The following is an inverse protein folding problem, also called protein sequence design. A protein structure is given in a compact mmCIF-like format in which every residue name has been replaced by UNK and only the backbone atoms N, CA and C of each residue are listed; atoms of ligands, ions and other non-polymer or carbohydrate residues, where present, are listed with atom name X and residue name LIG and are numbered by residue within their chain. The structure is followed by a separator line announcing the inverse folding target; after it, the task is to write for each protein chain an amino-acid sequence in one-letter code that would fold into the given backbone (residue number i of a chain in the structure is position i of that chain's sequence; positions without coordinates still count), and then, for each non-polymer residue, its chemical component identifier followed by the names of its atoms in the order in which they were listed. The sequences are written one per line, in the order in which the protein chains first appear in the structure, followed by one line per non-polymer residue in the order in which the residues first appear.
data_IF_251997396488
#
_entry.id   IF_251997396488
#
_cell.length_a   1.000
_cell.length_b   1.000
_cell.length_c   1.000
_cell.angle_alpha   90.00
_cell.angle_beta   90.00
_cell.angle_gamma   90.00
#
_symmetry.space_group_name_H-M   'P 1'
#
loop_
_entity.id
_entity.type
_entity.pdbx_description
1 polymer ?
#
# COMPACT_ATOMS: atom_id res chain seq x y z
N UNK A 1 -3.60 15.87 -14.95
CA UNK A 1 -2.52 15.09 -14.68
C UNK A 1 -1.15 14.66 -16.15
N UNK A 2 0.02 14.68 -16.17
CA UNK A 2 0.77 14.13 -17.27
C UNK A 2 0.36 12.65 -17.15
N UNK A 3 0.23 11.74 -18.31
CA UNK A 3 0.16 10.88 -18.58
C UNK A 3 1.28 10.15 -17.63
N UNK A 4 2.58 10.48 -17.70
CA UNK A 4 3.48 9.68 -17.01
C UNK A 4 3.16 9.63 -15.01
N UNK A 5 2.86 11.05 -14.89
CA UNK A 5 2.37 10.91 -13.40
C UNK A 5 1.33 10.13 -12.86
N UNK A 6 0.19 9.98 -14.08
CA UNK A 6 -0.83 9.07 -13.20
C UNK A 6 -0.26 7.08 -13.67
N UNK A 7 0.17 7.12 -14.32
CA UNK A 7 0.78 5.87 -14.66
C UNK A 7 1.59 5.50 -13.20
N UNK A 8 2.61 6.74 -12.46
CA UNK A 8 3.53 6.28 -11.36
C UNK A 8 2.65 5.82 -9.64
N UNK A 9 1.35 7.06 -10.24
CA UNK A 9 -0.01 6.88 -9.66
C UNK A 9 -0.37 5.23 -9.37
N UNK A 10 -0.64 4.72 -10.45
CA UNK A 10 -1.29 3.08 -10.08
C UNK A 10 -0.18 2.28 -9.79
N UNK A 11 1.37 2.45 -10.38
CA UNK A 11 2.66 1.31 -9.91
C UNK A 11 2.13 1.07 -8.37
N UNK A 12 2.18 2.54 -7.59
CA UNK A 12 2.27 3.07 -6.43
C UNK A 12 1.08 1.97 -5.78
N UNK A 13 -0.08 2.52 -6.47
CA UNK A 13 -1.68 1.73 -5.61
C UNK A 13 -1.22 0.45 -5.87
N UNK A 14 -0.87 -0.27 -6.39
CA UNK A 14 -0.14 -1.67 -6.71
C UNK A 14 0.50 -2.42 -5.83
N UNK A 15 1.71 -1.74 -5.69
CA UNK A 15 2.72 -1.64 -4.71
C UNK A 15 2.15 -1.89 -3.15
N UNK A 16 1.58 -0.94 -3.19
CA UNK A 16 0.75 -0.33 -1.63
C UNK A 16 -0.01 -1.51 -1.30
N UNK A 17 -0.99 -2.11 -2.38
CA UNK A 17 -1.91 -3.53 -2.31
C UNK A 17 -0.70 -4.20 -2.27
N UNK A 18 0.04 -4.60 -2.68
CA UNK A 18 0.56 -5.91 -2.25
C UNK A 18 1.34 -5.94 -1.09
N UNK A 19 1.49 -4.88 -0.46
CA UNK A 19 2.19 -4.75 1.10
C UNK A 19 1.18 -4.77 1.96
N UNK A 20 0.14 -4.36 1.86
CA UNK A 20 -0.91 -4.39 2.90
C UNK A 20 -1.14 -6.04 2.51
N UNK A 21 -1.15 -6.85 1.72
CA UNK A 21 -1.72 -8.44 1.69
C UNK A 21 -0.56 -9.26 2.02
N UNK A 22 0.62 -8.70 1.94
CA UNK A 22 1.70 -9.24 2.71
C UNK A 22 1.85 -9.13 4.28
N UNK A 23 1.85 -7.93 4.27
CA UNK A 23 1.45 -7.65 6.23
C UNK A 23 0.45 -8.00 6.67
N UNK A 24 -0.72 -8.54 6.30
CA UNK A 24 -1.84 -9.25 6.38
C UNK A 24 -1.16 -10.61 6.47
N UNK A 25 -0.59 -11.20 5.83
CA UNK A 25 -0.35 -12.73 5.58
C UNK A 25 0.66 -12.85 6.96
N UNK A 26 1.75 -11.59 6.74
CA UNK A 26 2.50 -12.07 8.19
C UNK A 26 1.84 -11.91 9.56
N UNK A 27 1.35 -10.78 9.54
CA UNK A 27 0.15 -10.72 11.00
C UNK A 27 -0.35 -12.20 11.27
N UNK A 28 -0.55 -12.64 10.28
CA UNK A 28 -1.43 -14.97 10.59
C UNK A 28 -0.69 -15.28 10.66
N UNK A 29 0.81 -15.55 10.31
CA UNK A 29 1.81 -16.24 10.17
C UNK A 29 3.50 -16.28 10.63
N UNK A 30 3.62 -15.00 11.05
CA UNK A 30 4.55 -14.90 11.97
C UNK A 30 5.79 -15.04 11.14
N UNK A 31 5.89 -15.40 9.31
CA UNK A 31 6.67 -16.01 8.97
C UNK A 31 7.42 -14.59 8.44
N UNK A 32 6.96 -13.87 7.56
CA UNK A 32 7.51 -13.02 6.24
C UNK A 32 8.49 -11.65 6.99
N UNK A 33 8.27 -11.10 8.33
CA UNK A 33 8.56 -9.83 8.72
C UNK A 33 9.53 -10.33 9.91
N UNK A 34 9.50 -11.43 10.59
CA UNK A 34 10.08 -11.78 11.49
C UNK A 34 9.27 -12.13 12.82
N UNK A 35 8.01 -11.94 12.49
CA UNK A 35 6.89 -11.93 14.05
C UNK A 35 7.03 -10.87 14.87
N UNK A 36 7.39 -9.77 14.03
CA UNK A 36 7.45 -8.50 14.82
C UNK A 36 5.67 -7.61 14.44
N UNK A 37 4.98 -7.77 14.93
CA UNK A 37 3.71 -7.53 14.36
C UNK A 37 3.30 -5.82 15.05
N UNK A 38 4.31 -5.44 15.49
CA UNK A 38 3.80 -4.08 15.46
C UNK A 38 4.13 -3.12 14.51
N UNK A 39 5.24 -4.03 13.65
CA UNK A 39 5.74 -3.34 12.34
C UNK A 39 4.34 -4.01 10.95
N UNK A 40 4.14 -5.08 11.50
CA UNK A 40 3.08 -5.52 10.38
C UNK A 40 1.67 -4.07 10.43
N UNK A 41 1.70 -4.13 11.94
CA UNK A 41 0.42 -2.98 11.86
C UNK A 41 0.63 -1.53 11.00
N UNK A 42 2.00 -1.41 11.33
CA UNK A 42 2.50 -0.29 10.51
C UNK A 42 2.41 -0.43 9.03
N UNK A 43 2.81 -1.61 8.34
CA UNK A 43 3.04 -1.41 7.27
C UNK A 43 1.48 -1.73 6.64
N UNK A 44 0.29 -2.03 7.19
CA UNK A 44 -1.04 -1.75 7.08
C UNK A 44 -1.37 -0.53 6.64
N UNK A 45 -1.04 0.03 7.68
CA UNK A 45 -1.71 1.32 7.70
C UNK A 45 -0.85 2.28 7.15
N UNK A 46 0.74 2.19 6.75
CA UNK A 46 1.03 2.78 5.33
C UNK A 46 0.39 2.78 4.36
N UNK A 47 -0.02 1.26 3.67
CA UNK A 47 -0.27 1.04 3.12
C UNK A 47 -1.67 1.66 2.83
N UNK A 48 -2.47 1.46 3.83
CA UNK A 48 -3.73 2.15 3.54
C UNK A 48 -3.76 3.91 3.30
N UNK A 49 -2.99 4.91 3.72
CA UNK A 49 -2.46 5.81 3.58
C UNK A 49 -2.56 6.40 1.72
N UNK A 50 -1.02 4.97 1.63
CA UNK A 50 -0.77 5.45 0.53
C UNK A 50 -1.86 4.81 -0.54
N UNK A 51 -3.18 3.76 -0.41
CA UNK A 51 -3.86 3.85 -1.20
C UNK A 51 -5.08 5.07 -1.09
N UNK A 52 -5.20 5.22 0.06
CA UNK A 52 -6.07 6.34 0.04
C UNK A 52 -5.57 7.61 -0.78
N UNK A 53 -4.58 8.28 -0.45
CA UNK A 53 -3.67 9.57 -1.47
C UNK A 53 -3.60 9.19 -2.95
N UNK A 54 -3.56 7.97 -3.32
CA UNK A 54 -3.59 7.21 -4.61
C UNK A 54 -5.16 7.62 -5.34
N UNK A 55 -5.91 7.16 -4.77
CA UNK A 55 -7.41 6.97 -5.22
C UNK A 55 -7.72 8.39 -4.92
N UNK A 56 -7.33 9.61 -4.19
CA UNK A 56 -7.97 10.92 -3.94
C UNK A 56 -6.80 11.84 -5.19
N UNK A 57 -6.05 11.05 -5.65
CA UNK A 57 -5.22 11.87 -6.58
C UNK A 57 -6.07 11.32 -8.23
N UNK A 58 -6.24 10.02 -8.46
CA UNK A 58 -7.18 9.51 -9.57
C UNK A 58 -8.20 10.29 -9.56
N UNK A 59 -8.85 10.48 -8.22
CA UNK A 59 -10.40 11.51 -8.66
C UNK A 59 -10.27 12.22 -8.96
N UNK A 60 -9.50 13.19 -8.21
CA UNK A 60 -8.85 14.86 -8.88
C UNK A 60 -8.30 14.97 -10.39
N UNK A 61 -7.68 13.88 -10.52
CA UNK A 61 -7.41 13.83 -12.14
C UNK A 61 -8.23 13.77 -13.48
N UNK A 62 -9.28 13.12 -12.71
CA UNK A 62 -10.87 13.03 -13.55
C UNK A 62 -11.74 13.87 -13.82
#
# INVERSE_FOLDING_TARGET
MSGLSQNIVYVSLVIAALMAVAAIADLATGALFGGQSAFDVLFILGAGITIFMAVDCIRKAR
#
